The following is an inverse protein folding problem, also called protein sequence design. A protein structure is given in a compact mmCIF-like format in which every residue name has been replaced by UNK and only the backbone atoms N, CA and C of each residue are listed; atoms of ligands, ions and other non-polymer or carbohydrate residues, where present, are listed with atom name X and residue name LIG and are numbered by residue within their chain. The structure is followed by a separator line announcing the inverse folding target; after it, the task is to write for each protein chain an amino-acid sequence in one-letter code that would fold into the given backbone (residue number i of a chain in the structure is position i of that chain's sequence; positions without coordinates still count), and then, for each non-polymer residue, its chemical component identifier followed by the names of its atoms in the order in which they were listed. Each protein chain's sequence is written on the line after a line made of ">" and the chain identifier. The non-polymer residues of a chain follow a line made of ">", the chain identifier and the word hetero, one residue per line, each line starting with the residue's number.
data_IF_500131720759
#
_entry.id   IF_500131720759
#
_cell.length_a   1.000
_cell.length_b   1.000
_cell.length_c   1.000
_cell.angle_alpha   90.00
_cell.angle_beta   90.00
_cell.angle_gamma   90.00
#
_symmetry.space_group_name_H-M   'P 1'
#
loop_
_entity.id
_entity.type
_entity.pdbx_description
1 polymer ?
#
# COMPACT_ATOMS: atom_id res chain seq x y z
N UNK A 1 -5.42 -68.13 23.12
CA UNK A 1 -5.82 -66.87 22.92
C UNK A 1 -4.62 -66.18 21.86
N UNK A 2 -4.38 -65.69 20.88
CA UNK A 2 -3.55 -65.42 20.29
C UNK A 2 -2.75 -64.33 20.81
N UNK A 3 -2.05 -63.66 21.23
CA UNK A 3 -1.62 -62.04 21.06
C UNK A 3 -0.82 -61.48 20.06
N UNK A 4 -1.15 -61.13 18.68
CA UNK A 4 -0.06 -60.94 17.59
C UNK A 4 -1.45 -59.96 16.25
N UNK A 5 -2.15 -59.12 16.87
CA UNK A 5 -2.66 -58.35 15.80
C UNK A 5 -2.22 -56.70 15.82
N UNK A 6 -1.37 -56.54 17.05
CA UNK A 6 -1.40 -55.15 17.94
C UNK A 6 -0.09 -54.18 17.02
N UNK A 7 0.74 -55.09 16.47
CA UNK A 7 1.74 -54.48 15.90
C UNK A 7 2.06 -53.93 14.39
N UNK A 8 0.78 -54.46 13.59
CA UNK A 8 0.55 -53.65 12.36
C UNK A 8 0.37 -52.72 11.94
N UNK A 9 -0.69 -52.17 12.72
CA UNK A 9 -1.54 -50.97 12.73
C UNK A 9 -0.52 -49.63 13.08
N UNK A 10 0.28 -49.57 13.93
CA UNK A 10 1.09 -48.60 14.10
C UNK A 10 2.35 -48.47 13.51
N UNK A 11 2.82 -49.70 12.08
CA UNK A 11 3.56 -48.74 11.39
C UNK A 11 2.77 -48.28 10.13
N UNK A 12 1.75 -49.00 9.80
CA UNK A 12 1.27 -47.86 8.72
C UNK A 12 1.01 -46.75 9.18
N UNK A 13 0.40 -46.12 10.24
CA UNK A 13 -0.37 -45.02 10.30
C UNK A 13 0.66 -43.84 10.65
N UNK A 14 2.58 -44.38 10.80
CA UNK A 14 3.80 -43.57 11.03
C UNK A 14 3.84 -43.46 9.55
N UNK A 15 4.08 -44.09 8.52
CA UNK A 15 4.47 -44.09 7.33
C UNK A 15 3.63 -42.96 6.25
N UNK A 16 2.19 -43.46 6.56
CA UNK A 16 1.23 -42.24 6.28
C UNK A 16 1.17 -41.03 6.56
N UNK A 17 1.47 -40.87 7.92
CA UNK A 17 1.86 -39.32 8.53
C UNK A 17 2.95 -38.88 7.73
N UNK A 18 4.44 -39.66 7.88
CA UNK A 18 5.44 -39.47 7.11
C UNK A 18 5.24 -38.80 5.43
N UNK A 19 4.58 -39.50 4.76
CA UNK A 19 4.37 -39.13 3.20
C UNK A 19 3.61 -38.31 3.07
N UNK A 20 2.23 -37.88 4.08
CA UNK A 20 1.31 -36.42 4.13
C UNK A 20 2.40 -35.42 4.63
N UNK A 21 3.70 -35.27 5.36
CA UNK A 21 4.58 -34.56 5.92
C UNK A 21 5.20 -34.16 4.91
N UNK A 22 5.43 -34.75 4.32
CA UNK A 22 6.77 -35.22 2.90
C UNK A 22 5.81 -33.98 1.57
N UNK A 23 4.69 -34.39 1.45
CA UNK A 23 3.92 -33.97 0.44
C UNK A 23 3.67 -32.40 0.66
N UNK A 24 3.15 -32.20 1.77
CA UNK A 24 2.95 -30.82 2.30
C UNK A 24 4.16 -29.22 2.45
N UNK A 25 5.23 -30.45 3.02
CA UNK A 25 6.67 -29.59 2.51
C UNK A 25 7.01 -29.39 1.14
N UNK A 26 6.39 -30.30 0.06
CA UNK A 26 7.14 -30.12 -0.94
C UNK A 26 6.50 -28.75 -1.93
N UNK A 27 4.72 -29.39 -1.64
CA UNK A 27 3.74 -27.96 -1.79
C UNK A 27 4.19 -26.50 -1.46
N UNK A 28 4.63 -25.98 -0.01
CA UNK A 28 5.28 -25.34 0.16
C UNK A 28 6.18 -24.66 -0.16
N UNK A 29 7.52 -25.81 -0.14
CA UNK A 29 8.25 -25.46 -1.00
C UNK A 29 7.93 -24.99 -2.51
N UNK A 30 7.68 -25.54 -3.08
CA UNK A 30 6.93 -25.31 -4.44
C UNK A 30 6.46 -23.68 -4.73
N UNK A 31 5.28 -23.80 -3.14
CA UNK A 31 4.76 -22.40 -3.64
C UNK A 31 6.11 -20.36 -3.23
N UNK A 32 7.06 -21.57 -2.81
CA UNK A 32 7.53 -20.46 -2.07
C UNK A 32 8.47 -19.96 -3.00
N UNK A 33 8.97 -20.97 -3.95
CA UNK A 33 9.90 -20.64 -5.25
C UNK A 33 9.18 -19.95 -6.89
N UNK A 34 7.79 -20.16 -6.38
CA UNK A 34 6.88 -19.28 -7.20
C UNK A 34 6.69 -17.91 -6.94
N UNK A 35 6.18 -17.48 -5.41
CA UNK A 35 6.54 -16.57 -4.95
C UNK A 35 7.85 -15.71 -5.00
N UNK A 36 8.93 -16.24 -4.47
CA UNK A 36 10.13 -15.49 -4.92
C UNK A 36 10.41 -14.98 -6.46
N UNK A 37 10.18 -16.42 -6.90
CA UNK A 37 10.31 -15.76 -8.79
C UNK A 37 9.55 -14.88 -9.10
N UNK A 38 8.24 -14.80 -8.73
CA UNK A 38 6.66 -13.92 -9.27
C UNK A 38 7.41 -12.14 -8.60
N UNK A 39 7.11 -12.23 -7.19
CA UNK A 39 7.75 -10.85 -6.72
C UNK A 39 9.16 -10.31 -7.18
N UNK A 40 9.93 -10.98 -7.62
CA UNK A 40 11.42 -10.49 -8.34
C UNK A 40 10.83 -9.99 -9.48
N UNK A 41 10.11 -10.85 -10.49
CA UNK A 41 9.86 -10.55 -11.70
C UNK A 41 8.62 -9.71 -11.84
N UNK A 42 7.80 -9.34 -11.01
CA UNK A 42 6.72 -8.41 -10.85
C UNK A 42 7.99 -6.88 -10.41
N UNK A 43 9.09 -7.01 -9.44
CA UNK A 43 9.59 -5.63 -9.37
C UNK A 43 10.11 -5.17 -10.13
N UNK A 44 11.05 -5.87 -10.96
CA UNK A 44 12.08 -5.93 -11.91
C UNK A 44 10.63 -5.49 -13.10
N UNK A 45 9.76 -5.83 -13.42
CA UNK A 45 8.47 -5.25 -14.34
C UNK A 45 8.16 -3.62 -13.96
N UNK A 46 8.15 -3.53 -12.63
CA UNK A 46 7.45 -2.58 -12.24
C UNK A 46 8.66 -1.72 -11.71
N UNK A 47 10.04 -2.00 -12.17
CA UNK A 47 10.95 -1.15 -11.76
C UNK A 47 11.33 0.12 -12.89
N UNK A 48 12.05 1.04 -12.00
CA UNK A 48 12.03 2.69 -12.49
C UNK A 48 13.13 2.72 -13.74
N UNK A 49 13.11 1.92 -14.63
CA UNK A 49 13.93 1.40 -15.43
C UNK A 49 13.28 2.89 -16.96
N UNK A 50 13.66 3.21 -17.45
CA UNK A 50 13.24 4.21 -18.16
C UNK A 50 12.02 3.29 -19.50
N UNK A 51 12.90 2.41 -19.62
CA UNK A 51 12.26 1.41 -21.06
C UNK A 51 11.17 0.11 -20.94
N UNK A 52 10.33 0.20 -21.57
CA UNK A 52 8.94 -0.51 -20.97
C UNK A 52 9.39 -1.89 -21.42
N UNK A 53 9.67 -2.25 -22.65
CA UNK A 53 10.80 -3.15 -22.90
C UNK A 53 11.59 -3.77 -22.11
N UNK A 54 12.64 -2.89 -21.83
CA UNK A 54 13.68 -3.83 -20.98
C UNK A 54 12.95 -4.01 -19.58
N UNK A 55 12.46 -3.76 -19.23
CA UNK A 55 11.83 -3.62 -17.72
C UNK A 55 10.73 -5.41 -18.14
N UNK A 56 10.30 -5.20 -19.12
CA UNK A 56 9.14 -7.00 -19.35
C UNK A 56 10.52 -8.18 -20.16
N UNK A 57 11.64 -7.55 -20.77
CA UNK A 57 12.41 -8.49 -21.13
C UNK A 57 13.54 -9.23 -19.85
N UNK A 58 13.29 -8.34 -19.49
CA UNK A 58 14.50 -8.31 -17.65
C UNK A 58 13.79 -9.30 -17.08
N UNK A 59 12.47 -9.30 -16.71
CA UNK A 59 11.32 -9.81 -15.95
C UNK A 59 10.96 -11.26 -16.61
N UNK A 60 11.26 -11.45 -17.81
CA UNK A 60 11.09 -12.51 -18.58
C UNK A 60 12.64 -13.70 -18.23
N UNK A 61 13.55 -12.66 -18.18
CA UNK A 61 14.83 -13.24 -18.39
C UNK A 61 15.19 -14.06 -16.71
N UNK A 62 14.44 -13.62 -16.09
CA UNK A 62 14.43 -13.44 -14.43
C UNK A 62 13.81 -15.10 -14.12
N UNK A 63 12.64 -15.23 -14.89
CA UNK A 63 11.47 -16.11 -14.59
C UNK A 63 12.79 -17.16 -15.46
N UNK A 64 12.95 -16.99 -16.30
CA UNK A 64 13.54 -18.45 -17.39
C UNK A 64 14.87 -18.61 -16.11
N UNK A 65 15.62 -17.88 -16.26
CA UNK A 65 16.47 -18.15 -14.47
C UNK A 65 16.49 -19.03 -13.27
N UNK A 66 15.27 -18.40 -12.91
CA UNK A 66 14.77 -18.79 -11.91
C UNK A 66 14.06 -20.29 -12.14
N UNK A 67 13.64 -20.72 -13.16
CA UNK A 67 12.95 -21.85 -13.58
C UNK A 67 13.95 -22.92 -13.71
N UNK A 68 15.26 -22.57 -14.69
CA UNK A 68 16.55 -23.34 -14.33
C UNK A 68 17.27 -23.63 -13.69
N UNK A 69 17.36 -22.00 -12.66
CA UNK A 69 18.23 -22.77 -11.18
C UNK A 69 17.24 -23.67 -10.27
N UNK A 70 16.11 -23.48 -10.24
CA UNK A 70 15.14 -23.75 -8.69
C UNK A 70 14.63 -25.09 -9.68
N UNK A 71 14.49 -25.60 -10.32
CA UNK A 71 13.42 -26.90 -11.02
C UNK A 71 14.72 -27.52 -11.72
N UNK A 72 15.11 -26.87 -13.26
CA UNK A 72 16.05 -27.92 -14.04
C UNK A 72 17.80 -28.32 -13.69
N UNK A 73 18.12 -27.43 -12.81
CA UNK A 73 19.73 -27.65 -12.31
C UNK A 73 19.46 -27.20 -10.64
N UNK A 74 18.49 -27.97 -10.13
CA UNK A 74 18.65 -27.65 -8.25
C UNK A 74 19.88 -28.13 -7.87
N UNK A 75 20.99 -27.45 -7.70
CA UNK A 75 22.19 -27.58 -7.02
C UNK A 75 22.20 -26.83 -6.11
N UNK A 76 23.28 -26.56 -4.50
CA UNK A 76 23.41 -25.87 -3.94
C UNK A 76 23.87 -24.81 -4.46
N UNK A 77 24.83 -24.83 -5.73
CA UNK A 77 25.04 -23.80 -6.70
C UNK A 77 24.29 -22.88 -6.99
N UNK A 78 23.22 -23.36 -7.60
CA UNK A 78 22.27 -22.73 -8.66
C UNK A 78 21.35 -21.84 -7.79
N UNK A 79 20.85 -22.13 -6.28
CA UNK A 79 19.83 -21.75 -5.60
C UNK A 79 20.89 -20.61 -4.82
N UNK A 80 22.41 -20.92 -4.22
CA UNK A 80 23.40 -19.69 -4.33
C UNK A 80 23.46 -18.48 -5.18
N UNK A 81 23.37 -19.06 -6.49
CA UNK A 81 23.50 -17.90 -7.83
C UNK A 81 22.03 -17.38 -8.24
N UNK A 82 20.66 -18.04 -7.42
CA UNK A 82 19.52 -17.45 -7.49
C UNK A 82 19.23 -16.48 -6.19
N UNK A 83 20.01 -17.18 -4.93
CA UNK A 83 19.87 -16.29 -4.04
C UNK A 83 20.53 -14.57 -3.86
N UNK A 84 21.65 -14.87 -4.60
CA UNK A 84 22.84 -14.00 -4.87
C UNK A 84 21.72 -12.62 -6.14
N UNK A 85 21.40 -13.10 -6.63
CA UNK A 85 20.57 -12.62 -7.85
C UNK A 85 19.21 -12.13 -7.26
N UNK A 86 18.43 -12.47 -6.62
CA UNK A 86 17.58 -11.98 -6.16
C UNK A 86 17.17 -11.19 -5.12
N UNK A 87 18.54 -11.66 -4.09
CA UNK A 87 18.96 -10.17 -3.18
C UNK A 87 19.59 -8.92 -4.18
N UNK A 88 20.10 -9.27 -4.81
CA UNK A 88 20.50 -8.30 -5.99
C UNK A 88 19.47 -6.71 -6.67
N UNK A 89 18.33 -7.58 -6.76
CA UNK A 89 17.28 -7.36 -7.16
C UNK A 89 16.24 -6.42 -5.95
N UNK A 90 15.87 -7.19 -5.40
CA UNK A 90 15.21 -6.88 -3.43
C UNK A 90 16.00 -5.52 -3.54
N UNK A 91 17.73 -5.59 -3.16
CA UNK A 91 18.64 -4.74 -2.80
C UNK A 91 18.23 -3.07 -3.76
N UNK A 92 18.40 -3.27 -4.84
CA UNK A 92 17.82 -2.38 -6.11
C UNK A 92 16.12 -1.54 -5.96
N UNK A 93 15.72 -2.60 -5.81
CA UNK A 93 13.69 -2.17 -5.56
C UNK A 93 14.00 -1.66 -4.48
N UNK A 94 14.44 -2.06 -2.98
CA UNK A 94 14.15 -0.50 -2.08
C UNK A 94 15.16 0.23 -1.65
N UNK A 95 16.22 0.47 -2.69
CA UNK A 95 16.78 1.66 -2.72
C UNK A 95 16.35 2.64 -3.98
N UNK A 96 15.27 2.53 -4.34
CA UNK A 96 14.69 3.58 -5.08
C UNK A 96 13.70 4.32 -3.82
N UNK A 97 13.95 5.75 -4.14
CA UNK A 97 13.54 6.77 -3.02
C UNK A 97 12.53 7.49 -3.99
N UNK A 98 11.80 7.75 -2.80
CA UNK A 98 10.41 8.52 -2.96
C UNK A 98 11.30 10.33 -3.56
N UNK A 99 10.29 10.58 -4.83
CA UNK A 99 10.72 11.99 -5.26
C UNK A 99 9.69 12.91 -4.57
N UNK A 100 9.47 14.30 -4.26
CA UNK A 100 8.97 15.32 -4.16
C UNK A 100 8.65 16.13 -5.57
N UNK A 101 9.47 15.85 -6.50
CA UNK A 101 9.77 16.84 -7.66
C UNK A 101 9.27 16.11 -9.15
N UNK A 102 8.19 15.70 -9.25
CA UNK A 102 7.70 14.81 -10.33
C UNK A 102 6.52 15.91 -10.91
N UNK A 103 5.80 15.81 -12.30
CA UNK A 103 4.68 16.32 -12.54
C UNK A 103 3.85 15.89 -12.03
N UNK A 104 2.78 16.11 -10.52
CA UNK A 104 2.39 15.74 -10.46
C UNK A 104 0.61 15.91 -10.50
N UNK A 105 -0.17 15.12 -10.20
CA UNK A 105 -1.74 15.54 -10.60
C UNK A 105 -2.31 16.58 -9.88
N UNK A 106 -3.03 17.54 -9.82
CA UNK A 106 -3.83 18.46 -9.90
C UNK A 106 -4.13 18.53 -8.11
N UNK A 107 -4.74 17.30 -7.74
CA UNK A 107 -5.43 16.83 -6.77
C UNK A 107 -4.58 17.02 -5.44
N UNK A 108 -3.56 16.87 -5.91
CA UNK A 108 -1.85 16.06 -4.83
C UNK A 108 -0.61 16.97 -5.18
N UNK A 109 -0.50 17.64 -6.38
CA UNK A 109 0.72 18.56 -6.57
C UNK A 109 1.23 19.59 -5.50
N UNK A 110 0.49 20.06 -4.42
CA UNK A 110 1.48 20.71 -3.03
C UNK A 110 0.73 19.75 -2.20
N UNK A 111 2.45 20.46 -1.54
CA UNK A 111 2.46 19.22 -0.34
C UNK A 111 2.33 20.22 0.86
N UNK A 112 0.86 19.83 1.93
CA UNK A 112 0.37 20.44 3.03
C UNK A 112 2.27 20.77 4.24
N UNK A 113 2.32 22.06 4.53
CA UNK A 113 3.32 22.07 5.79
C UNK A 113 2.86 22.83 7.52
N UNK A 114 2.81 21.94 8.10
CA UNK A 114 2.83 22.22 9.54
C UNK A 114 3.88 22.91 10.23
N UNK A 115 3.49 24.35 11.11
CA UNK A 115 4.31 24.83 11.26
C UNK A 115 3.49 25.18 13.48
N UNK A 116 4.32 24.61 14.16
CA UNK A 116 3.97 24.50 15.67
C UNK A 116 4.45 25.23 16.43
N UNK A 117 3.64 26.45 17.21
CA UNK A 117 4.11 26.76 17.84
C UNK A 117 3.56 27.09 19.41
N UNK A 118 3.77 26.24 20.28
CA UNK A 118 2.96 25.83 21.50
C UNK A 118 1.52 25.41 21.41
N UNK A 119 0.99 26.47 21.59
CA UNK A 119 -0.66 25.92 21.51
C UNK A 119 -1.71 25.98 19.76
N UNK A 120 -0.38 27.09 19.11
CA UNK A 120 -0.76 27.44 17.77
C UNK A 120 -0.20 26.47 16.69
N UNK A 121 -1.02 25.95 15.89
CA UNK A 121 -0.31 25.22 14.42
C UNK A 121 -1.30 26.25 13.26
N UNK A 122 -0.28 26.52 12.43
CA UNK A 122 -0.44 27.03 11.40
C UNK A 122 0.13 26.10 10.16
N UNK A 123 -0.60 26.09 9.39
CA UNK A 123 -1.06 24.91 8.48
C UNK A 123 -0.90 25.87 7.00
N UNK A 124 -0.20 25.55 6.30
CA UNK A 124 0.02 26.07 4.85
C UNK A 124 -0.29 24.73 3.82
N UNK A 125 -0.43 25.09 2.53
CA UNK A 125 -1.07 24.42 1.57
C UNK A 125 -2.39 23.51 2.05
N UNK A 126 -3.51 23.87 2.31
CA UNK A 126 -4.65 22.99 2.72
C UNK A 126 -5.69 23.04 1.95
N UNK A 127 -5.90 22.04 1.16
CA UNK A 127 -6.62 22.42 0.00
C UNK A 127 -8.22 22.68 0.22
N UNK A 128 -8.92 23.35 -0.66
CA UNK A 128 -9.91 23.74 -0.47
C UNK A 128 -10.75 24.21 -2.17
N UNK A 129 -11.05 22.51 -2.89
CA UNK A 129 -11.09 22.55 -4.01
C UNK A 129 -12.83 22.49 -4.28
N UNK A 130 -13.20 23.58 -5.36
CA UNK A 130 -14.51 22.91 -5.53
C UNK A 130 -14.66 22.38 -6.36
N UNK A 131 -15.54 21.79 -6.07
CA UNK A 131 -15.70 20.35 -7.78
C UNK A 131 -17.27 20.88 -8.67
N UNK A 132 -17.36 20.33 -9.58
CA UNK A 132 -18.12 20.42 -10.75
C UNK A 132 -18.37 18.95 -10.82
N UNK A 133 -17.23 18.23 -11.13
CA UNK A 133 -17.37 17.12 -11.32
C UNK A 133 -16.09 16.14 -10.52
N UNK A 134 -15.88 14.92 -10.60
CA UNK A 134 -14.25 14.77 -10.12
C UNK A 134 -13.80 14.86 -10.52
N UNK A 135 -13.62 15.39 -12.19
CA UNK A 135 -12.19 15.77 -13.20
C UNK A 135 -11.96 17.16 -13.26
N UNK A 136 -13.22 17.94 -12.63
CA UNK A 136 -13.53 18.99 -13.22
C UNK A 136 -13.54 20.07 -11.81
N UNK A 137 -12.54 20.90 -11.57
CA UNK A 137 -12.57 21.42 -10.41
C UNK A 137 -12.10 23.26 -10.56
N UNK A 138 -12.14 23.56 -9.37
CA UNK A 138 -10.85 24.56 -9.11
C UNK A 138 -10.39 24.26 -8.05
N UNK A 139 -8.96 24.54 -8.24
CA UNK A 139 -7.85 24.47 -7.03
C UNK A 139 -7.58 25.93 -6.24
N UNK A 140 -7.65 25.14 -5.49
CA UNK A 140 -7.31 26.32 -4.11
C UNK A 140 -6.96 25.87 -2.94
N UNK A 141 -5.67 26.50 -2.70
CA UNK A 141 -4.62 26.58 -1.63
C UNK A 141 -5.16 27.76 -0.15
N UNK A 142 -5.34 27.07 1.15
CA UNK A 142 -5.21 27.92 1.91
C UNK A 142 -4.11 27.90 3.07
N UNK A 143 -4.23 28.91 3.70
CA UNK A 143 -3.34 28.93 4.90
C UNK A 143 -4.51 29.13 6.38
N UNK A 144 -3.95 27.96 7.17
CA UNK A 144 -5.02 28.29 8.61
C UNK A 144 -4.20 28.15 9.45
N UNK A 145 -5.05 28.61 10.48
CA UNK A 145 -4.62 28.67 11.84
C UNK A 145 -5.36 28.49 12.88
N UNK A 146 -5.12 27.36 13.84
CA UNK A 146 -5.73 26.45 14.84
C UNK A 146 -5.26 26.69 15.79
N UNK A 147 -5.58 26.00 16.76
CA UNK A 147 -5.28 26.17 18.49
C UNK A 147 -5.46 24.59 18.74
N UNK A 148 -4.50 24.11 19.18
CA UNK A 148 -4.77 22.85 19.73
C UNK A 148 -5.70 22.80 20.97
N UNK A 149 -5.78 23.30 21.74
CA UNK A 149 -6.18 23.54 22.99
C UNK A 149 -8.13 24.07 22.56
N UNK A 150 -8.12 23.58 21.51
CA UNK A 150 -9.66 24.11 20.51
C UNK A 150 -10.18 22.92 20.29
N UNK A 151 -9.40 21.69 20.14
CA UNK A 151 -9.76 20.41 19.36
C UNK A 151 -10.95 19.38 20.39
N UNK A 152 -11.61 19.76 20.04
CA UNK A 152 -13.28 19.30 20.43
C UNK A 152 -13.10 17.85 20.51
N UNK A 153 -12.87 17.43 19.27
CA UNK A 153 -13.69 15.93 18.74
C UNK A 153 -13.02 15.36 17.24
N UNK A 154 -12.96 14.10 17.06
CA UNK A 154 -12.55 13.74 15.78
C UNK A 154 -13.62 12.73 15.06
N UNK A 155 -13.79 13.27 13.75
CA UNK A 155 -14.80 12.14 13.14
C UNK A 155 -13.52 11.35 12.01
N UNK A 156 -14.39 9.79 12.30
CA UNK A 156 -12.99 9.07 11.72
C UNK A 156 -14.37 8.55 10.27
N UNK A 157 -13.17 8.64 8.92
CA UNK A 157 -14.13 8.59 8.22
C UNK A 157 -13.90 6.83 7.48
N UNK A 158 -14.84 6.21 6.87
CA UNK A 158 -14.37 4.93 6.06
C UNK A 158 -15.54 5.26 4.47
N UNK A 159 -14.07 5.61 3.66
CA UNK A 159 -14.95 5.23 2.55
C UNK A 159 -14.68 4.26 1.61
N UNK A 160 -15.47 3.95 0.83
CA UNK A 160 -15.75 2.99 -0.52
C UNK A 160 -15.79 3.25 -1.53
N UNK A 161 -14.66 3.26 -2.14
CA UNK A 161 -14.85 3.78 -3.48
C UNK A 161 -14.75 2.40 -4.52
N UNK A 162 -14.42 0.97 -4.42
CA UNK A 162 -15.48 -0.25 -4.95
C UNK A 162 -15.79 -1.05 -3.29
N UNK A 163 -16.98 -1.62 -3.99
CA UNK A 163 -17.94 -2.57 -3.23
C UNK A 163 -16.19 -3.69 -2.63
N UNK A 164 -15.91 -3.87 -2.08
CA UNK A 164 -15.15 -4.70 -1.22
C UNK A 164 -14.76 -5.12 0.32
N UNK A 165 -13.43 -5.52 0.87
CA UNK A 165 -12.96 -5.32 2.07
C UNK A 165 -11.73 -4.38 2.15
N UNK A 166 -11.91 -3.45 1.30
CA UNK A 166 -11.01 -2.62 1.32
C UNK A 166 -11.63 -0.98 1.55
N UNK A 167 -11.23 -0.38 1.88
CA UNK A 167 -11.71 1.42 2.36
C UNK A 167 -10.74 2.01 2.27
N UNK A 168 -11.25 3.00 1.91
CA UNK A 168 -10.42 4.32 2.57
C UNK A 168 -10.88 4.92 3.80
N UNK A 169 -9.51 5.16 4.32
CA UNK A 169 -10.10 6.18 5.99
C UNK A 169 -9.35 7.17 6.72
N UNK A 170 -9.85 8.13 6.88
CA UNK A 170 -9.03 9.46 6.77
C UNK A 170 -10.12 10.68 8.07
N UNK A 171 -9.46 11.72 8.57
CA UNK A 171 -9.73 11.74 9.76
C UNK A 171 -10.53 13.65 9.53
N UNK A 172 -11.53 13.86 10.33
CA UNK A 172 -11.42 15.75 10.37
C UNK A 172 -11.32 15.89 11.91
N UNK A 173 -10.40 16.48 12.20
CA UNK A 173 -10.55 17.52 13.46
C UNK A 173 -11.38 18.54 13.56
N UNK A 174 -12.21 18.51 14.87
CA UNK A 174 -13.17 19.77 14.87
C UNK A 174 -12.79 20.70 16.11
N UNK A 175 -12.86 21.50 15.66
CA UNK A 175 -12.46 22.78 16.71
C UNK A 175 -13.28 23.14 17.10
N UNK A 176 -13.51 24.00 18.29
CA UNK A 176 -15.10 24.96 18.77
C UNK A 176 -14.50 26.07 18.56
N UNK A 177 -13.63 26.66 17.85
CA UNK A 177 -13.51 28.29 17.29
C UNK A 177 -13.12 28.07 15.82
N UNK A 178 -12.45 26.60 15.21
CA UNK A 178 -12.34 26.92 13.69
C UNK A 178 -13.32 26.12 13.03
N UNK A 179 -13.26 25.75 11.38
CA UNK A 179 -13.78 25.07 10.59
C UNK A 179 -13.28 23.49 10.98
N UNK A 180 -14.01 22.79 10.70
CA UNK A 180 -13.30 21.12 10.80
C UNK A 180 -11.91 21.19 9.93
N UNK A 181 -10.64 19.97 9.99
CA UNK A 181 -9.62 20.17 9.24
C UNK A 181 -9.85 18.90 8.63
N UNK A 182 -9.91 18.08 7.47
CA UNK A 182 -9.77 17.00 7.64
C UNK A 182 -8.21 16.56 6.93
N UNK A 183 -7.57 15.83 7.34
CA UNK A 183 -6.54 15.02 6.66
C UNK A 183 -6.41 13.41 6.41
N UNK A 184 -6.76 13.10 5.10
CA UNK A 184 -6.03 11.97 4.62
C UNK A 184 -4.68 11.49 3.90
N UNK A 185 -4.52 10.52 4.09
CA UNK A 185 -3.36 9.79 3.82
C UNK A 185 -3.70 9.41 2.02
N UNK A 186 -2.64 9.82 1.10
CA UNK A 186 -3.11 9.22 -0.62
C UNK A 186 -2.29 9.06 -0.91
N UNK A 187 -2.51 8.34 -2.21
CA UNK A 187 -1.55 7.30 -3.12
C UNK A 187 -1.15 8.60 -3.85
N UNK A 188 -0.33 9.37 -4.27
CA UNK A 188 0.29 10.29 -4.74
C UNK A 188 0.51 10.29 -6.60
N UNK A 189 -0.15 10.52 -7.35
CA UNK A 189 -0.24 10.27 -8.34
C UNK A 189 0.82 11.18 -9.54
N UNK A 190 1.44 11.25 -10.74
CA UNK A 190 1.74 11.92 -11.73
C UNK A 190 0.52 11.94 -11.97
N UNK A 191 0.74 12.77 -13.62
CA UNK A 191 -0.73 13.80 -14.43
C UNK A 191 -1.21 12.29 -15.36
N UNK A 192 0.21 11.73 -15.56
CA UNK A 192 -0.72 10.34 -16.65
C UNK A 192 -0.48 8.97 -15.69
N UNK A 193 -1.10 8.96 -14.38
CA UNK A 193 -0.58 8.19 -13.63
C UNK A 193 -1.85 8.01 -13.43
N UNK A 194 -2.64 6.51 -13.08
CA UNK A 194 -3.82 5.83 -12.55
C UNK A 194 -3.74 5.08 -11.34
N UNK A 195 -4.78 4.90 -10.65
CA UNK A 195 -4.51 3.80 -9.45
C UNK A 195 -4.65 2.57 -10.03
N UNK A 196 -3.12 1.73 -9.48
CA UNK A 196 -3.13 0.05 -10.36
C UNK A 196 -2.79 -0.69 -8.87
N UNK A 197 -3.26 -1.49 -8.82
CA UNK A 197 -3.72 -2.08 -6.90
C UNK A 197 -2.34 -2.97 -6.95
N UNK A 198 -1.86 -3.59 -8.11
CA UNK A 198 -1.04 -4.70 -8.76
C UNK A 198 0.74 -3.69 -8.34
N UNK A 199 0.29 -2.52 -9.07
CA UNK A 199 1.39 -1.54 -9.80
C UNK A 199 2.16 -0.98 -8.27
N UNK A 200 0.83 -0.32 -6.71
CA UNK A 200 1.17 0.04 -5.69
C UNK A 200 2.30 -0.74 -5.06
N UNK A 201 1.85 -2.32 -5.05
CA UNK A 201 2.81 -3.29 -4.28
C UNK A 201 4.20 -3.11 -4.50
N UNK A 202 4.80 -2.82 -6.06
CA UNK A 202 6.40 -2.42 -6.51
C UNK A 202 6.69 -0.88 -6.37
N UNK A 203 6.63 -0.25 -5.15
CA UNK A 203 6.80 1.46 -5.32
C UNK A 203 6.85 2.39 -6.28
N UNK A 204 5.54 1.96 -7.22
CA UNK A 204 5.38 3.07 -8.63
C UNK A 204 4.51 4.20 -7.86
N UNK A 205 4.27 4.53 -6.52
CA UNK A 205 3.09 5.30 -6.33
C UNK A 205 4.27 5.97 -4.94
N UNK A 206 4.29 7.15 -4.68
CA UNK A 206 4.12 8.58 -3.54
C UNK A 206 3.61 7.90 -2.68
N UNK A 207 3.08 8.40 -1.45
CA UNK A 207 2.37 9.06 -0.36
C UNK A 207 2.25 10.15 0.06
N UNK A 208 0.97 10.63 0.08
CA UNK A 208 0.98 12.17 0.31
C UNK A 208 0.19 12.35 1.34
N UNK A 209 0.10 13.57 2.70
CA UNK A 209 -0.96 13.49 3.55
C UNK A 209 -1.22 14.80 3.10
N UNK A 210 -3.09 14.63 2.33
CA UNK A 210 -3.84 15.91 1.94
C UNK A 210 -4.40 16.55 3.71
N UNK A 211 -3.92 17.50 3.24
CA UNK A 211 -4.97 18.46 4.41
C UNK A 211 -5.72 19.46 3.68
N UNK A 212 -7.00 19.64 4.13
CA UNK A 212 -8.08 20.24 3.22
C UNK A 212 -9.54 20.51 4.32
N UNK A 213 -10.29 21.46 3.48
CA UNK A 213 -11.67 21.51 3.91
C UNK A 213 -12.45 20.25 4.17
N UNK A 214 -12.62 19.88 5.27
CA UNK A 214 -13.83 19.10 5.09
C UNK A 214 -14.54 18.86 3.78
N UNK A 215 -15.52 19.95 3.80
CA UNK A 215 -15.99 20.21 2.24
C UNK A 215 -15.57 19.86 1.04
N UNK A 216 -14.51 19.63 1.34
CA UNK A 216 -13.18 19.27 -0.04
C UNK A 216 -13.18 17.78 -0.27
N UNK A 217 -12.33 17.21 1.04
CA UNK A 217 -11.74 16.15 1.32
C UNK A 217 -13.13 14.91 1.19
N UNK A 218 -14.54 15.33 2.30
CA UNK A 218 -15.49 14.45 2.14
C UNK A 218 -16.12 14.56 1.43
N UNK A 219 -16.68 15.85 0.54
CA UNK A 219 -17.20 16.37 -0.30
C UNK A 219 -17.16 15.75 -1.94
N UNK A 220 -15.36 15.42 -2.36
CA UNK A 220 -15.25 14.95 -3.70
C UNK A 220 -15.83 13.76 -3.52
N UNK A 221 -15.59 12.81 -2.60
CA UNK A 221 -15.87 11.14 -2.09
C UNK A 221 -17.23 11.03 -2.19
N UNK A 222 -18.37 11.79 -1.01
CA UNK A 222 -19.66 11.75 -1.08
C UNK A 222 -20.77 12.22 -2.45
N UNK A 223 -20.22 13.24 -2.92
CA UNK A 223 -21.12 14.26 -3.72
C UNK A 223 -20.51 13.56 -5.06
N UNK A 224 -19.35 14.33 -5.55
CA UNK A 224 -19.02 14.29 -6.99
C UNK A 224 -18.23 12.78 -7.41
N UNK A 225 -17.73 11.73 -6.28
CA UNK A 225 -17.36 10.23 -6.71
C UNK A 225 -18.68 9.18 -6.40
N UNK A 226 -19.30 9.53 -5.80
CA UNK A 226 -20.76 8.81 -5.09
C UNK A 226 -20.00 7.43 -4.04
N UNK A 227 -19.19 7.64 -3.86
CA UNK A 227 -18.50 6.45 -2.72
C UNK A 227 -19.33 6.27 -1.83
N UNK A 228 -19.60 5.31 -0.76
CA UNK A 228 -20.11 4.77 -0.04
C UNK A 228 -19.51 5.40 1.39
N UNK A 229 -19.64 6.77 1.94
CA UNK A 229 -19.04 7.22 3.06
C UNK A 229 -19.42 7.17 4.48
N UNK A 230 -19.00 6.09 5.42
CA UNK A 230 -19.35 6.35 6.43
C UNK A 230 -18.52 7.22 7.74
N UNK A 231 -19.14 7.86 8.37
CA UNK A 231 -19.12 8.76 9.78
C UNK A 231 -19.13 8.55 11.02
N UNK A 232 -17.80 8.24 11.56
CA UNK A 232 -17.51 7.62 12.94
C UNK A 232 -17.05 8.60 13.19
N UNK A 233 -18.17 9.26 15.01
CA UNK A 233 -17.81 10.61 15.52
C UNK A 233 -17.05 9.61 17.23
N UNK A 234 -15.66 10.20 17.16
CA UNK A 234 -14.84 9.75 18.28
C UNK A 234 -14.52 10.68 18.97
N UNK A 235 -15.24 11.27 20.16
CA UNK A 235 -15.15 11.95 21.32
C UNK A 235 -13.79 11.31 21.94
N UNK A 236 -12.56 12.42 22.38
CA UNK A 236 -11.69 11.85 22.85
C UNK A 236 -10.85 13.06 23.74
N UNK A 237 -10.75 12.73 24.49
CA UNK A 237 -9.97 14.04 25.50
C UNK A 237 -8.85 14.51 24.83
N UNK A 238 -8.59 15.92 25.18
CA UNK A 238 -7.79 16.57 24.47
C UNK A 238 -6.28 16.16 24.57
N UNK A 239 -6.24 15.34 25.65
CA UNK A 239 -4.89 15.14 26.02
C UNK A 239 -4.54 13.35 25.26
N UNK A 240 -5.35 13.24 24.70
CA UNK A 240 -5.47 11.53 23.72
C UNK A 240 -5.76 12.06 22.29
N UNK A 241 -5.95 13.20 22.03
CA UNK A 241 -5.76 13.74 20.83
C UNK A 241 -4.93 14.10 19.71
#
# INVERSE_FOLDING_TARGET
>A
MNASDTHSTRAGTGRRRGRIAARTLAFFGFLLRVLLIGWAALSIHYSNLPWPWLRTALALAFVAFGVVTLWMRDSPRSRIAFGVLFCAVAAWILSIPPSNDRNWSKEDAVLPRAYIEGDRVRITGVRDFVYRSPEDFDVRYLEREVSVSSLNSLDFYISYWIPGPVAHTFVSFNFDDAPPLSISIEARFEEDEEYAPVASLFRQFELIYVVGEERDIVGVRSNHRKEDVYLYRVQIPAEAA
#
